data_IF_808515388195
#
_entry.id   IF_808515388195
#
_cell.length_a   1.000
_cell.length_b   1.000
_cell.length_c   1.000
_cell.angle_alpha   90.00
_cell.angle_beta   90.00
_cell.angle_gamma   90.00
#
_symmetry.space_group_name_H-M   'P 1'
#
loop_
_entity.id
_entity.type
_entity.pdbx_description
1 polymer ?
#
# COMPACT_ATOMS: atom_id res chain seq x y z
N UNK A 1 -12.45 14.45 8.61
CA UNK A 1 -11.71 13.63 8.37
C UNK A 1 -12.07 12.49 7.75
N UNK A 2 -11.81 11.86 6.44
CA UNK A 2 -11.97 10.79 5.79
C UNK A 2 -11.51 9.87 6.24
N UNK A 3 -12.14 8.85 6.60
CA UNK A 3 -11.69 7.73 7.32
C UNK A 3 -10.56 6.95 6.32
N UNK A 4 -9.67 6.40 6.82
CA UNK A 4 -8.57 5.52 6.11
C UNK A 4 -8.99 4.41 6.25
N UNK A 5 -9.54 3.98 4.84
CA UNK A 5 -11.23 2.81 4.57
C UNK A 5 -10.37 1.34 5.26
N UNK A 6 -9.43 1.13 5.23
CA UNK A 6 -8.87 0.05 5.58
C UNK A 6 -7.70 -0.24 6.33
N UNK A 7 -8.14 -0.80 7.86
CA UNK A 7 -6.84 -1.20 9.24
C UNK A 7 -6.27 -2.79 8.41
N UNK A 8 -4.83 -2.88 8.92
CA UNK A 8 -3.83 -3.93 8.70
C UNK A 8 -4.87 -5.58 8.95
N UNK A 9 -6.21 -5.82 9.84
CA UNK A 9 -6.90 -6.56 9.68
C UNK A 9 -7.76 -6.84 8.68
N UNK A 10 -8.23 -5.50 7.98
CA UNK A 10 -8.98 -5.91 7.03
C UNK A 10 -8.37 -5.96 5.99
N UNK A 11 -7.45 -5.61 5.72
CA UNK A 11 -6.55 -6.13 4.38
C UNK A 11 -6.41 -7.62 4.09
N UNK A 12 -5.69 -8.25 5.60
CA UNK A 12 -5.70 -9.54 5.88
C UNK A 12 -7.11 -10.49 5.88
N UNK A 13 -8.31 -10.08 5.68
CA UNK A 13 -9.56 -10.61 6.07
C UNK A 13 -10.09 -10.60 4.48
N UNK A 14 -9.56 -9.47 3.80
CA UNK A 14 -10.12 -9.52 2.10
C UNK A 14 -8.73 -10.42 1.74
N UNK A 15 -8.15 -10.44 2.08
CA UNK A 15 -6.98 -11.73 1.34
C UNK A 15 -8.02 -13.29 1.77
N UNK A 16 -8.09 -13.42 2.82
CA UNK A 16 -8.43 -14.74 3.39
C UNK A 16 -9.83 -15.07 2.71
N UNK A 17 -10.71 -14.23 2.18
CA UNK A 17 -12.08 -14.34 1.86
C UNK A 17 -11.92 -14.43 -0.40
N UNK A 18 -10.34 -14.38 -0.52
CA UNK A 18 -10.17 -14.37 -2.02
C UNK A 18 -10.50 -12.79 -2.40
N UNK A 19 -10.90 -12.05 -2.21
CA UNK A 19 -11.02 -10.73 -2.73
C UNK A 19 -9.55 -9.79 -3.12
N UNK A 20 -9.39 -10.13 -2.47
CA UNK A 20 -7.07 -9.64 -2.66
C UNK A 20 -6.50 -11.05 -3.35
N UNK A 21 -5.35 -10.73 -4.42
CA UNK A 21 -4.52 -11.79 -4.25
C UNK A 21 -3.55 -11.26 -3.77
N UNK A 22 -2.62 -12.11 -3.28
CA UNK A 22 -1.88 -11.60 -2.70
C UNK A 22 -0.68 -10.83 -2.46
N UNK A 23 -0.13 -10.01 -4.33
CA UNK A 23 0.46 -8.90 -4.40
C UNK A 23 -0.34 -7.62 -4.14
N UNK A 24 -1.73 -8.00 -4.35
CA UNK A 24 -2.32 -6.43 -3.67
C UNK A 24 -2.36 -6.34 -2.03
N UNK A 25 -2.78 -7.21 -1.95
CA UNK A 25 -2.04 -7.43 -0.24
C UNK A 25 -0.83 -7.12 0.68
N UNK A 26 0.19 -7.22 -0.40
CA UNK A 26 1.41 -6.86 -0.25
C UNK A 26 1.59 -4.98 -0.92
N UNK A 27 1.06 -5.01 -1.66
CA UNK A 27 1.06 -3.29 -2.20
C UNK A 27 0.60 -2.77 -1.08
N UNK A 28 -1.20 -3.08 -0.69
CA UNK A 28 -1.42 -2.54 0.53
C UNK A 28 -0.95 -2.10 1.85
N UNK A 29 -0.45 -3.59 2.37
CA UNK A 29 0.26 -3.36 3.54
C UNK A 29 1.50 -2.39 3.19
N UNK A 30 2.44 -2.44 2.66
CA UNK A 30 3.43 -1.30 2.07
C UNK A 30 2.53 0.56 2.12
N UNK A 31 1.61 0.41 1.79
CA UNK A 31 0.68 1.82 1.75
C UNK A 31 0.07 2.27 3.14
N UNK A 32 -0.89 1.07 3.85
CA UNK A 32 -0.80 1.22 5.18
C UNK A 32 0.25 2.19 6.30
N UNK A 33 1.19 1.38 6.15
CA UNK A 33 2.99 1.87 6.81
C UNK A 33 2.73 3.17 6.56
N UNK A 34 2.27 4.15 6.04
CA UNK A 34 2.07 5.43 5.87
C UNK A 34 1.29 6.08 7.15
N UNK A 35 0.59 5.53 7.83
CA UNK A 35 -0.21 5.48 8.55
C UNK A 35 -0.29 5.20 9.99
N UNK A 36 0.64 4.00 9.80
CA UNK A 36 1.09 3.28 11.28
C UNK A 36 2.16 2.48 10.70
N UNK A 37 2.99 2.22 12.37
CA UNK A 37 4.50 2.02 12.36
C UNK A 37 4.72 0.91 11.69
N UNK A 38 5.55 0.42 10.30
CA UNK A 38 5.98 -0.43 10.16
C UNK A 38 5.73 -1.70 11.45
N UNK A 39 6.72 -1.84 11.89
CA UNK A 39 6.90 -2.64 13.72
C UNK A 39 5.14 -3.44 13.42
N UNK A 40 4.56 -2.28 13.76
CA UNK A 40 3.10 -2.52 14.42
C UNK A 40 2.58 -3.31 13.02
N UNK A 41 3.10 -3.40 11.93
CA UNK A 41 2.61 -4.22 10.51
C UNK A 41 2.69 -5.36 10.44
N UNK A 42 3.61 -5.16 10.53
CA UNK A 42 4.87 -6.63 11.05
C UNK A 42 4.45 -7.59 11.97
N UNK A 43 4.34 -7.19 12.81
CA UNK A 43 3.79 -7.81 14.28
C UNK A 43 2.50 -8.33 14.20
N UNK A 44 1.76 -7.92 13.05
CA UNK A 44 0.53 -8.94 12.76
C UNK A 44 0.34 -9.40 11.36
N UNK A 45 1.44 -10.11 10.96
CA UNK A 45 1.56 -10.57 9.05
C UNK A 45 2.14 -11.66 9.70
N UNK A 46 1.87 -12.84 8.46
CA UNK A 46 3.20 -13.78 8.41
C UNK A 46 4.39 -13.98 7.64
N UNK A 47 5.20 -14.28 8.55
CA UNK A 47 6.33 -13.96 7.73
C UNK A 47 6.99 -14.64 6.60
N UNK A 48 5.27 -15.21 5.48
CA UNK A 48 5.89 -15.10 4.05
C UNK A 48 5.55 -13.62 3.42
N UNK A 49 4.14 -13.20 3.94
CA UNK A 49 4.01 -11.39 3.82
C UNK A 49 5.18 -10.27 4.13
N UNK A 50 5.73 -11.07 5.44
CA UNK A 50 7.17 -10.27 5.33
C UNK A 50 7.87 -10.44 4.57
N UNK A 51 7.95 -11.32 3.89
CA UNK A 51 9.66 -11.67 2.94
C UNK A 51 9.03 -10.89 1.65
N UNK A 52 8.01 -10.65 1.53
CA UNK A 52 7.49 -10.50 0.22
C UNK A 52 7.77 -8.71 0.39
N UNK A 53 7.10 -8.06 1.58
CA UNK A 53 7.22 -6.63 1.49
C UNK A 53 8.66 -6.54 1.17
N UNK A 54 9.52 -7.21 2.05
CA UNK A 54 11.06 -6.97 2.08
C UNK A 54 11.54 -6.99 0.67
N UNK A 55 11.52 -7.86 0.03
CA UNK A 55 11.98 -8.29 -1.44
C UNK A 55 11.16 -6.78 -2.07
N UNK A 56 10.06 -6.90 -1.83
CA UNK A 56 9.57 -5.39 -3.06
C UNK A 56 10.43 -4.23 -2.76
N UNK A 57 10.35 -4.01 -1.47
CA UNK A 57 11.01 -2.63 -0.77
C UNK A 57 12.73 -2.31 -0.98
N UNK A 58 13.03 -3.55 -1.18
CA UNK A 58 14.82 -3.29 -0.96
C UNK A 58 15.45 -2.39 -1.99
N UNK A 59 14.71 -2.17 -3.26
CA UNK A 59 15.15 -0.84 -4.01
C UNK A 59 13.73 -0.30 -3.83
N UNK A 60 13.73 1.10 -3.11
CA UNK A 60 12.43 1.57 -3.12
C UNK A 60 12.66 2.47 -4.29
N UNK A 61 11.51 3.18 -4.80
CA UNK A 61 11.13 3.89 -6.74
C UNK A 61 11.77 5.18 -5.85
N UNK A 62 12.51 5.46 -6.93
CA UNK A 62 13.29 6.76 -6.55
C UNK A 62 12.28 8.55 -6.73
N UNK A 63 11.31 8.09 -7.52
CA UNK A 63 10.51 8.80 -7.55
C UNK A 63 8.90 8.26 -7.97
N UNK A 64 8.15 9.32 -7.07
CA UNK A 64 6.47 8.40 -7.01
C UNK A 64 5.74 7.94 -8.55
N UNK A 65 6.46 8.58 -9.61
CA UNK A 65 6.17 8.96 -10.90
C UNK A 65 6.50 6.76 -11.38
N UNK A 66 7.60 6.48 -10.70
CA UNK A 66 7.72 5.20 -10.98
C UNK A 66 7.01 4.22 -10.19
N UNK A 67 5.84 4.60 -9.62
CA UNK A 67 4.53 3.69 -9.15
C UNK A 67 3.81 3.48 -10.08
N UNK A 68 3.10 2.99 -10.80
CA UNK A 68 2.56 1.72 -11.79
C UNK A 68 1.41 1.31 -11.24
N UNK A 69 -0.09 1.68 -10.67
CA UNK A 69 -1.35 1.06 -10.70
C UNK A 69 -1.64 0.16 -11.33
N UNK A 70 -2.13 -0.66 -11.19
CA UNK A 70 -3.02 -2.00 -12.52
C UNK A 70 -4.67 -0.92 -12.59
N UNK A 71 -4.47 -0.16 -13.18
CA UNK A 71 -5.73 0.92 -13.18
C UNK A 71 -6.81 -0.33 -13.73
N UNK A 72 -8.08 0.05 -12.25
CA UNK A 72 -9.38 -0.90 -12.08
C UNK A 72 -10.38 -0.12 -11.48
N UNK A 73 -10.03 1.13 -11.04
CA UNK A 73 -10.68 1.94 -9.95
C UNK A 73 -12.01 2.70 -10.75
N UNK A 74 -13.68 1.91 -10.30
CA UNK A 74 -14.91 2.59 -11.15
C UNK A 74 -14.94 3.57 -10.28
N UNK A 75 -14.53 4.84 -10.68
CA UNK A 75 -14.70 5.79 -10.13
C UNK A 75 -16.34 6.29 -10.36
N UNK A 76 -17.09 6.50 -9.20
CA UNK A 76 -18.35 7.42 -9.63
C UNK A 76 -18.53 8.40 -10.60
N UNK A 77 -19.86 8.16 -11.10
CA UNK A 77 -20.13 9.11 -12.18
C UNK A 77 -20.21 10.40 -12.11
N UNK A 78 -20.11 10.74 -10.75
CA UNK A 78 -20.09 12.53 -10.44
C UNK A 78 -18.73 13.34 -10.11
N UNK A 79 -17.59 12.22 -10.45
CA UNK A 79 -15.89 12.49 -10.20
C UNK A 79 -15.45 13.00 -11.54
N UNK A 80 -15.50 14.28 -11.46
CA UNK A 80 -14.58 14.56 -13.02
C UNK A 80 -13.47 14.17 -13.10
N UNK A 81 -12.76 14.18 -14.32
CA UNK A 81 -11.57 13.83 -14.85
C UNK A 81 -10.26 14.08 -13.93
N UNK A 82 -10.61 14.95 -13.67
CA UNK A 82 -8.89 16.40 -13.22
C UNK A 82 -9.20 15.83 -11.42
N UNK A 83 -10.58 15.90 -11.12
CA UNK A 83 -10.54 15.07 -9.65
C UNK A 83 -10.21 13.60 -9.47
N UNK A 84 -10.44 12.27 -10.20
CA UNK A 84 -9.48 11.25 -10.35
C UNK A 84 -8.07 11.45 -10.70
N UNK A 85 -7.51 12.32 -12.30
CA UNK A 85 -6.11 12.52 -12.00
C UNK A 85 -5.57 12.95 -10.65
N UNK A 86 -5.98 13.99 -10.13
CA UNK A 86 -5.44 14.05 -8.52
C UNK A 86 -5.41 13.18 -7.88
N UNK A 87 -6.65 12.52 -7.33
CA UNK A 87 -6.66 11.11 -6.45
C UNK A 87 -5.53 10.22 -7.10
N UNK A 88 -5.09 10.01 -8.08
CA UNK A 88 -4.26 8.70 -8.53
C UNK A 88 -2.92 9.11 -7.95
N UNK A 89 -2.44 10.40 -8.37
CA UNK A 89 -1.04 11.23 -7.99
C UNK A 89 -0.99 10.76 -6.45
N UNK A 90 -2.28 11.04 -5.80
CA UNK A 90 -2.23 11.24 -4.09
C UNK A 90 -1.77 9.96 -4.06
N UNK A 91 -2.39 8.66 -3.86
CA UNK A 91 -2.46 7.12 -4.24
C UNK A 91 -0.52 6.63 -4.60
N UNK A 92 -0.34 7.84 -5.91
CA UNK A 92 1.19 6.96 -6.00
C UNK A 92 2.25 7.61 -4.90
N UNK A 93 2.22 9.25 -4.38
CA UNK A 93 3.07 9.60 -3.33
C UNK A 93 2.54 8.97 -2.01
N UNK A 94 1.43 8.19 -1.50
CA UNK A 94 1.12 7.77 -0.41
C UNK A 94 1.93 5.95 -0.79
N UNK A 95 1.78 5.79 -1.80
CA UNK A 95 2.98 4.30 -1.84
C UNK A 95 3.82 4.79 -1.69
N UNK A 96 4.52 5.97 -2.31
CA UNK A 96 6.02 5.96 -2.62
C UNK A 96 6.48 6.11 -1.12
N UNK A 97 5.38 7.22 -0.25
CA UNK A 97 5.93 7.38 1.14
C UNK A 97 6.00 6.01 1.80
N UNK A 98 5.20 4.66 1.36
CA UNK A 98 4.90 3.79 2.40
C UNK A 98 5.97 3.21 1.93
N UNK A 99 6.78 2.91 0.41
CA UNK A 99 7.88 2.19 0.26
C UNK A 99 9.29 2.45 0.90
N UNK A 100 9.23 3.79 1.36
CA UNK A 100 10.19 4.34 1.66
C UNK A 100 10.70 3.87 3.21
N UNK A 101 9.54 4.41 3.87
CA UNK A 101 9.38 4.16 5.83
C UNK A 101 9.38 2.25 5.74
N UNK A 102 9.10 1.70 4.95
CA UNK A 102 9.00 0.04 5.31
C UNK A 102 10.66 -0.58 4.28
N UNK A 103 11.03 0.23 3.93
CA UNK A 103 12.42 0.61 3.15
C UNK A 103 13.62 0.73 4.70
N UNK A 104 13.40 1.56 4.95
CA UNK A 104 13.90 2.39 6.40
C UNK A 104 14.43 1.40 7.25
N UNK A 105 12.73 0.94 7.60
CA UNK A 105 12.58 -0.26 8.60
C UNK A 105 13.36 -1.67 8.29
N UNK A 106 13.36 -1.94 7.22
CA UNK A 106 13.79 -3.60 6.98
C UNK A 106 15.32 -3.34 6.59
N UNK A 107 16.56 -1.83 6.75
CA UNK A 107 17.32 -1.50 6.96
C UNK A 107 18.50 -1.62 8.27
N UNK A 108 16.90 -1.10 9.38
CA UNK A 108 17.50 -1.07 10.49
C UNK A 108 17.09 -2.42 11.70
N UNK A 109 15.86 -2.70 11.44
CA UNK A 109 15.55 -4.08 12.06
C UNK A 109 16.26 -5.25 11.92
#
# INVERSE_FOLDING_TARGET
MRKMDITVSEILEAHAEGLFLKSEVVSRLITASVYFEPEEIINQISGDLINEIRERVKTPPKTANEIYHLGGKNYSAKVSSEEIKALEELEKVVSFAGYWRMHVYFKHA
#
